data_IF_293336988387
#
_entry.id   IF_293336988387
#
_cell.length_a   1.000
_cell.length_b   1.000
_cell.length_c   1.000
_cell.angle_alpha   90.00
_cell.angle_beta   90.00
_cell.angle_gamma   90.00
#
_symmetry.space_group_name_H-M   'P 1'
#
loop_
_entity.id
_entity.type
_entity.pdbx_description
1 polymer ?
#
# COMPACT_ATOMS: atom_id res chain seq x y z
N UNK A 1 9.76 -15.56 -11.99
CA UNK A 1 10.89 -15.21 -11.90
C UNK A 1 11.31 -14.64 -10.47
N UNK A 2 12.56 -15.07 -9.84
CA UNK A 2 12.89 -14.30 -8.45
C UNK A 2 12.78 -12.63 -8.23
N UNK A 3 11.72 -12.72 -6.91
CA UNK A 3 11.61 -11.06 -6.67
C UNK A 3 12.66 -10.29 -6.55
N UNK A 4 12.57 -8.64 -6.90
CA UNK A 4 13.85 -8.16 -6.61
C UNK A 4 13.17 -6.97 -5.85
N UNK A 5 13.73 -6.77 -5.07
CA UNK A 5 14.04 -6.53 -3.73
C UNK A 5 14.68 -4.75 -3.59
N UNK A 6 14.42 -3.95 -3.01
CA UNK A 6 14.73 -2.13 -3.15
C UNK A 6 14.61 -1.50 -1.78
N UNK A 7 16.20 -1.07 -1.75
CA UNK A 7 15.30 0.38 -0.40
C UNK A 7 15.03 1.24 -1.38
N UNK A 8 13.57 2.50 -1.13
CA UNK A 8 13.79 3.55 -1.75
C UNK A 8 13.91 4.51 -0.65
N UNK A 9 14.05 5.54 -1.25
CA UNK A 9 14.72 6.61 -0.58
C UNK A 9 13.99 8.31 -1.27
N UNK A 10 12.92 8.84 -0.84
CA UNK A 10 12.57 10.17 -1.06
C UNK A 10 13.28 11.07 -1.35
N UNK A 11 13.69 11.57 -2.46
CA UNK A 11 14.41 12.71 -2.73
C UNK A 11 13.75 13.59 -3.13
N UNK A 12 12.73 13.71 -3.82
CA UNK A 12 11.26 14.47 -4.07
C UNK A 12 9.82 13.78 -4.66
N UNK A 13 9.59 13.15 -3.72
CA UNK A 13 8.30 12.36 -3.93
C UNK A 13 7.22 13.06 -4.30
N UNK A 14 7.18 12.39 -5.62
CA UNK A 14 5.68 13.11 -6.61
C UNK A 14 5.20 11.62 -7.27
N UNK A 15 3.97 11.67 -7.44
CA UNK A 15 3.33 10.86 -8.39
C UNK A 15 3.61 9.17 -8.16
N UNK A 16 4.31 8.68 -6.64
CA UNK A 16 4.58 7.49 -6.48
C UNK A 16 3.53 6.27 -6.71
N UNK A 17 2.28 6.25 -6.55
CA UNK A 17 1.36 5.74 -6.83
C UNK A 17 0.91 5.30 -7.95
N UNK A 18 1.37 7.09 -9.41
CA UNK A 18 1.31 6.35 -10.58
C UNK A 18 2.10 5.22 -10.95
N UNK A 19 3.46 5.32 -10.53
CA UNK A 19 4.80 4.63 -10.93
C UNK A 19 3.94 2.79 -10.26
N UNK A 20 3.93 2.87 -9.07
CA UNK A 20 3.36 1.95 -8.64
C UNK A 20 2.32 1.10 -9.45
N UNK A 21 1.44 1.75 -9.49
CA UNK A 21 0.41 1.00 -10.58
C UNK A 21 0.70 0.75 -11.98
N UNK A 22 1.85 1.39 -12.63
CA UNK A 22 2.49 0.77 -13.91
C UNK A 22 3.53 -0.51 -13.47
N UNK A 23 3.92 -0.86 -12.41
CA UNK A 23 5.38 -1.54 -12.08
C UNK A 23 3.83 -2.57 -11.94
N UNK A 24 2.34 -2.52 -11.39
CA UNK A 24 1.40 -3.57 -11.43
C UNK A 24 1.35 -4.72 -10.14
N UNK A 25 2.11 -4.95 -9.38
CA UNK A 25 2.36 -5.58 -8.18
C UNK A 25 3.97 -5.59 -7.17
N UNK A 26 3.26 -5.36 -6.43
CA UNK A 26 4.45 -5.84 -5.36
C UNK A 26 4.07 -5.20 -3.70
N UNK A 27 5.46 -5.73 -2.83
CA UNK A 27 5.26 -5.27 -1.52
C UNK A 27 5.98 -4.63 -1.17
N UNK A 28 5.48 -3.26 -0.39
CA UNK A 28 6.05 -2.28 0.14
C UNK A 28 6.14 -2.51 1.93
N UNK A 29 7.50 -2.64 2.22
CA UNK A 29 7.35 -2.85 3.71
C UNK A 29 8.57 -1.46 4.24
N UNK A 30 7.57 -0.83 5.22
CA UNK A 30 8.32 0.12 6.14
C UNK A 30 8.43 -0.13 7.63
N UNK A 31 9.96 -0.25 7.79
CA UNK A 31 10.51 -0.65 8.87
C UNK A 31 11.68 0.33 9.30
N UNK A 32 12.35 0.37 10.59
CA UNK A 32 13.30 1.26 11.32
C UNK A 32 14.40 1.83 10.70
N UNK A 33 14.34 0.64 9.50
CA UNK A 33 16.21 0.90 8.77
C UNK A 33 15.80 1.70 7.39
N UNK A 34 13.77 1.89 7.07
CA UNK A 34 13.44 2.67 6.33
C UNK A 34 12.50 1.77 5.37
N UNK A 35 12.03 2.53 3.92
CA UNK A 35 11.66 1.94 3.00
C UNK A 35 11.80 0.73 2.26
N UNK A 36 10.92 -0.22 2.12
CA UNK A 36 11.39 -1.02 0.95
C UNK A 36 10.68 -1.89 -0.16
N UNK A 37 10.54 -1.98 -1.59
CA UNK A 37 10.08 -2.37 -2.33
C UNK A 37 10.43 -4.00 -2.83
N UNK A 38 9.93 -5.25 -2.68
CA UNK A 38 9.84 -6.15 -3.34
C UNK A 38 9.01 -6.12 -5.06
N UNK A 39 9.04 -6.75 -5.42
CA UNK A 39 8.68 -6.28 -7.18
C UNK A 39 8.84 -7.71 -7.94
N UNK A 40 8.05 -8.46 -8.90
CA UNK A 40 8.29 -9.05 -9.84
C UNK A 40 9.14 -8.32 -10.83
N UNK A 41 8.81 -7.23 -11.20
CA UNK A 41 9.52 -6.13 -12.30
C UNK A 41 10.96 -6.44 -11.91
N UNK A 42 11.43 -6.61 -13.23
CA UNK A 42 13.30 -6.29 -13.20
C UNK A 42 13.96 -5.32 -12.67
N UNK A 43 14.94 -4.82 -12.21
CA UNK A 43 15.36 -4.01 -11.95
C UNK A 43 15.52 -2.66 -12.56
N UNK A 44 16.03 -2.35 -13.72
CA UNK A 44 15.42 -1.47 -15.09
C UNK A 44 14.40 -0.79 -14.65
N UNK A 45 13.60 -1.53 -15.05
CA UNK A 45 12.08 -0.88 -15.58
C UNK A 45 11.55 -0.32 -13.84
N UNK A 46 11.68 -1.15 -12.87
CA UNK A 46 11.73 -0.46 -11.56
C UNK A 46 12.28 0.72 -11.11
N UNK A 47 13.82 0.29 -11.36
CA UNK A 47 14.31 1.97 -11.12
C UNK A 47 14.23 2.99 -11.92
N UNK A 48 14.05 2.62 -13.25
CA UNK A 48 13.39 3.76 -13.82
C UNK A 48 12.36 4.15 -13.93
N UNK A 49 10.96 3.90 -13.26
CA UNK A 49 9.80 4.64 -12.83
C UNK A 49 9.64 5.36 -11.75
N UNK A 50 10.98 4.51 -10.61
CA UNK A 50 10.76 4.75 -9.57
C UNK A 50 11.43 6.26 -9.46
N UNK A 51 12.63 6.27 -10.16
CA UNK A 51 12.62 7.81 -10.31
C UNK A 51 12.44 9.12 -10.70
N UNK A 52 11.08 8.26 -11.55
CA UNK A 52 10.55 9.59 -12.87
C UNK A 52 9.65 9.87 -11.42
N UNK A 53 9.32 9.24 -10.39
CA UNK A 53 8.52 9.75 -9.08
C UNK A 53 9.29 10.48 -7.67
N UNK A 54 10.68 10.76 -8.58
CA UNK A 54 11.43 11.10 -7.46
C UNK A 54 12.35 10.38 -6.59
N UNK A 55 12.44 9.26 -6.41
CA UNK A 55 12.16 8.12 -5.65
C UNK A 55 13.95 7.34 -6.14
N UNK A 56 15.08 7.68 -5.32
CA UNK A 56 16.19 6.66 -4.93
C UNK A 56 16.37 5.57 -5.39
N UNK A 57 16.67 4.40 -5.57
CA UNK A 57 16.47 3.28 -5.52
C UNK A 57 17.68 2.29 -5.49
N UNK A 58 17.76 1.84 -4.62
CA UNK A 58 19.70 0.73 -4.02
C UNK A 58 19.06 -0.67 -3.58
N UNK A 59 19.44 -1.23 -5.12
CA UNK A 59 19.33 -3.16 -4.79
C UNK A 59 19.56 -3.25 -3.23
N UNK A 60 18.93 -4.31 -2.60
CA UNK A 60 18.96 -4.52 -1.70
C UNK A 60 18.81 -6.33 -1.53
N UNK A 61 19.22 -7.18 -1.10
CA UNK A 61 19.48 -8.64 -0.88
C UNK A 61 18.40 -8.81 -0.05
N UNK A 62 17.83 -8.40 0.87
CA UNK A 62 17.06 -8.81 1.95
C UNK A 62 16.52 -7.79 2.55
N UNK A 63 14.87 -7.65 2.22
CA UNK A 63 13.79 -6.99 3.43
C UNK A 63 13.84 -7.66 4.74
N UNK A 64 14.12 -6.32 6.00
CA UNK A 64 13.90 -6.57 6.99
C UNK A 64 12.54 -7.65 7.53
N UNK A 65 13.00 -8.59 8.50
CA UNK A 65 11.61 -9.20 9.06
C UNK A 65 11.03 -8.53 10.40
N UNK A 66 9.88 -8.72 10.75
CA UNK A 66 9.18 -8.28 11.96
C UNK A 66 10.36 -8.92 13.19
N UNK A 67 10.61 -8.37 14.31
CA UNK A 67 10.66 -8.63 15.36
C UNK A 67 10.21 -9.64 16.00
N UNK A 68 10.21 -10.71 16.63
CA UNK A 68 9.65 -11.57 16.95
C UNK A 68 8.95 -11.33 18.25
N UNK A 69 9.36 -10.53 18.71
CA UNK A 69 8.07 -9.59 20.28
C UNK A 69 7.35 -8.87 19.70
N UNK A 70 7.04 -8.20 18.23
CA UNK A 70 6.35 -7.72 17.45
C UNK A 70 4.83 -8.53 17.76
N UNK A 71 3.69 -8.18 17.74
CA UNK A 71 2.24 -8.97 17.09
C UNK A 71 1.65 -8.05 16.36
N UNK A 72 0.86 -9.12 15.11
CA UNK A 72 0.56 -8.90 14.16
C UNK A 72 -0.80 -7.83 14.23
N UNK A 73 -1.22 -6.84 13.19
CA UNK A 73 -2.46 -6.23 12.77
C UNK A 73 -2.73 -5.99 11.98
N UNK A 74 -4.06 -5.89 11.55
CA UNK A 74 -4.75 -5.71 10.38
C UNK A 74 -5.13 -4.25 10.27
N UNK A 75 -4.82 -3.38 9.34
CA UNK A 75 -5.30 -2.14 9.07
C UNK A 75 -5.85 -1.89 8.28
N UNK A 76 -6.89 -0.91 8.64
CA UNK A 76 -8.28 -0.72 7.42
C UNK A 76 -8.08 0.67 7.00
N UNK A 77 -6.42 1.06 6.97
CA UNK A 77 -6.56 2.96 5.98
C UNK A 77 -5.16 2.51 6.26
N UNK A 78 -4.52 3.69 5.31
CA UNK A 78 -3.57 4.27 4.65
C UNK A 78 -2.44 5.14 5.75
N UNK A 79 -3.16 5.31 6.70
CA UNK A 79 -2.47 6.45 7.60
C UNK A 79 -0.99 5.86 8.14
N UNK A 80 -0.34 6.46 7.86
CA UNK A 80 1.10 5.95 8.78
C UNK A 80 1.51 6.30 9.97
N UNK A 81 2.17 5.27 10.10
CA UNK A 81 2.35 5.14 12.20
C UNK A 81 3.74 5.81 12.47
N UNK A 82 2.96 6.49 13.34
CA UNK A 82 4.31 7.36 13.96
C UNK A 82 5.88 6.47 14.38
N UNK A 83 6.63 6.82 13.45
CA UNK A 83 7.79 6.36 13.64
C UNK A 83 8.27 5.63 15.06
N UNK A 84 7.82 6.57 16.11
CA UNK A 84 8.05 6.26 17.93
C UNK A 84 7.34 4.53 18.30
N UNK A 85 6.69 4.18 17.36
CA UNK A 85 5.93 3.43 17.76
C UNK A 85 6.60 1.37 17.12
N UNK A 86 7.78 2.12 16.68
CA UNK A 86 8.86 1.15 16.30
C UNK A 86 8.00 0.14 15.57
N UNK A 87 6.92 0.27 14.68
CA UNK A 87 6.45 -0.42 13.98
C UNK A 87 7.04 -1.18 12.79
N UNK A 88 7.10 -2.59 12.68
CA UNK A 88 7.39 -3.07 10.78
C UNK A 88 6.06 -3.08 10.50
N UNK A 89 5.50 -2.25 9.37
CA UNK A 89 4.50 -1.53 8.42
C UNK A 89 4.56 -2.43 6.84
N UNK A 90 3.99 -3.41 6.62
CA UNK A 90 3.55 -4.07 5.35
C UNK A 90 2.15 -3.74 4.76
N UNK A 91 2.58 -3.43 3.39
CA UNK A 91 1.31 -3.48 2.31
C UNK A 91 1.63 -4.31 1.33
N UNK A 92 0.72 -4.73 0.76
CA UNK A 92 0.78 -5.87 -0.43
C UNK A 92 0.19 -4.87 -1.23
N UNK A 93 0.78 -4.80 -2.51
CA UNK A 93 -0.35 -4.09 -3.81
C UNK A 93 -0.01 -4.66 -4.65
N UNK A 94 -1.31 -4.35 -5.48
CA UNK A 94 -1.90 -4.97 -7.42
C UNK A 94 -2.78 -3.63 -7.67
N UNK A 95 -2.12 -3.39 -9.01
CA UNK A 95 -2.91 -2.48 -9.79
C UNK A 95 -4.17 -3.64 -10.13
N UNK A 96 -6.10 -2.98 -9.85
CA UNK A 96 -7.03 -3.46 -10.09
C UNK A 96 -7.76 -2.81 -11.25
N UNK A 97 -7.69 -3.85 -12.03
CA UNK A 97 -8.35 -3.35 -13.56
C UNK A 97 -9.49 -2.86 -13.59
N UNK A 98 -10.27 -1.87 -14.31
CA UNK A 98 -11.12 -1.28 -14.61
C UNK A 98 -12.14 -2.31 -14.67
N UNK A 99 -12.14 -3.15 -15.28
CA UNK A 99 -13.14 -4.50 -15.37
C UNK A 99 -13.61 -5.19 -13.86
N UNK A 100 -12.55 -5.94 -12.54
CA UNK A 100 -12.28 -6.41 -12.15
C UNK A 100 -13.07 -5.26 -10.95
N UNK A 101 -13.07 -3.93 -10.88
CA UNK A 101 -13.30 -2.75 -9.93
C UNK A 101 -15.03 -2.90 -10.11
N UNK A 102 -15.59 -2.57 -11.93
CA UNK A 102 -16.70 -2.77 -12.02
C UNK A 102 -17.21 -3.90 -11.81
N UNK A 103 -17.27 -4.78 -11.84
CA UNK A 103 -17.56 -6.49 -11.41
C UNK A 103 -17.91 -6.12 -10.03
N UNK A 104 -17.15 -5.80 -9.42
CA UNK A 104 -17.30 -6.07 -7.94
C UNK A 104 -18.08 -4.72 -7.43
N UNK A 105 -18.29 -4.09 -7.79
CA UNK A 105 -19.20 -2.58 -7.78
C UNK A 105 -20.56 -3.27 -8.27
N UNK A 106 -20.85 -4.04 -9.17
CA UNK A 106 -22.14 -4.54 -9.86
C UNK A 106 -22.12 -5.47 -8.83
N UNK A 107 -21.68 -6.56 -8.07
CA UNK A 107 -21.80 -7.89 -7.22
C UNK A 107 -22.44 -6.75 -6.01
N UNK A 108 -22.07 -6.09 -5.44
CA UNK A 108 -22.27 -4.95 -4.49
C UNK A 108 -23.48 -4.03 -4.24
N UNK A 109 -24.07 -4.13 -5.37
CA UNK A 109 -25.46 -3.60 -5.88
C UNK A 109 -25.71 -2.61 -4.48
N UNK A 110 -25.70 -1.45 -4.81
CA UNK A 110 -25.78 -0.13 -3.83
C UNK A 110 -26.79 1.26 -4.63
N UNK A 111 -28.02 0.47 -4.95
CA UNK A 111 -28.91 0.87 -5.96
C UNK A 111 -29.30 2.53 -5.13
N UNK A 112 -28.97 2.91 -3.96
CA UNK A 112 -29.38 4.33 -2.94
C UNK A 112 -28.23 5.49 -3.58
N UNK A 113 -27.09 5.08 -4.09
CA UNK A 113 -26.21 5.87 -3.85
C UNK A 113 -26.13 7.17 -4.92
N UNK A 114 -26.54 8.40 -4.88
CA UNK A 114 -26.58 9.51 -6.02
C UNK A 114 -25.24 9.35 -6.22
N UNK A 115 -24.80 9.27 -7.93
CA UNK A 115 -23.79 9.45 -8.07
C UNK A 115 -23.32 11.34 -7.97
N UNK A 116 -22.43 11.46 -7.07
CA UNK A 116 -22.03 12.69 -6.75
C UNK A 116 -21.14 13.31 -7.97
N UNK A 117 -20.84 14.37 -8.26
CA UNK A 117 -19.86 15.25 -9.00
C UNK A 117 -18.47 14.72 -8.79
N UNK A 118 -17.92 14.03 -7.86
CA UNK A 118 -16.57 13.60 -7.88
C UNK A 118 -16.62 12.27 -8.56
N UNK A 119 -17.29 11.49 -7.61
CA UNK A 119 -17.70 10.32 -8.51
C UNK A 119 -17.59 10.58 -9.86
N UNK A 120 -18.23 10.94 -10.52
CA UNK A 120 -18.65 11.26 -12.22
C UNK A 120 -17.09 11.95 -12.39
N UNK A 121 -16.51 12.41 -11.87
CA UNK A 121 -15.33 13.10 -12.16
C UNK A 121 -13.78 11.85 -12.29
N UNK A 122 -13.73 11.21 -11.29
CA UNK A 122 -13.24 10.19 -10.77
C UNK A 122 -13.02 8.87 -11.95
N UNK A 123 -14.35 8.88 -12.23
CA UNK A 123 -15.00 7.61 -13.28
C UNK A 123 -14.78 7.75 -14.86
N UNK A 124 -14.49 9.19 -15.20
CA UNK A 124 -14.30 9.91 -16.20
C UNK A 124 -12.72 9.88 -15.97
N UNK A 125 -11.85 10.02 -15.22
CA UNK A 125 -10.50 9.64 -15.22
C UNK A 125 -10.13 8.50 -15.43
N UNK A 126 -10.30 7.62 -14.84
CA UNK A 126 -10.92 5.90 -14.89
C UNK A 126 -10.49 6.06 -16.39
N UNK A 127 -11.92 6.06 -17.16
CA UNK A 127 -11.96 5.90 -18.19
C UNK A 127 -11.21 6.44 -19.58
N UNK A 128 -10.79 7.61 -19.34
CA UNK A 128 -9.74 7.98 -19.86
C UNK A 128 -8.01 7.29 -19.76
N UNK A 129 -7.92 6.92 -18.67
CA UNK A 129 -6.33 6.03 -18.39
C UNK A 129 -5.69 7.12 -17.48
N UNK A 130 -6.36 8.88 -17.31
CA UNK A 130 -5.87 9.52 -16.34
C UNK A 130 -5.58 9.43 -15.14
N UNK A 131 -6.44 8.05 -14.34
CA UNK A 131 -6.19 7.53 -12.56
C UNK A 131 -5.75 6.10 -13.17
N UNK A 132 -5.97 5.42 -12.07
CA UNK A 132 -5.80 4.22 -11.73
C UNK A 132 -6.73 3.67 -10.21
N UNK A 133 -6.47 2.66 -10.24
CA UNK A 133 -6.92 1.77 -8.83
C UNK A 133 -6.21 0.93 -7.98
N UNK A 134 -5.16 1.25 -6.99
CA UNK A 134 -4.59 0.47 -6.32
C UNK A 134 -5.29 -0.61 -5.23
N UNK A 135 -5.36 -1.69 -5.75
CA UNK A 135 -5.89 -2.49 -4.45
C UNK A 135 -4.41 -3.23 -3.29
N UNK A 136 -4.81 -2.91 -2.30
CA UNK A 136 -4.28 -2.89 -1.08
C UNK A 136 -4.78 -3.72 -0.34
N UNK A 137 -3.39 -4.46 1.07
CA UNK A 137 -3.41 -4.90 2.28
C UNK A 137 -2.77 -4.59 3.18
N UNK A 138 -2.96 -4.41 4.43
CA UNK A 138 -1.75 -3.76 5.06
C UNK A 138 -1.78 -4.45 6.42
N UNK A 139 -0.58 -4.95 6.70
CA UNK A 139 -0.63 -5.70 7.95
C UNK A 139 0.97 -4.54 8.83
N UNK A 140 0.22 -4.19 10.36
CA UNK A 140 1.27 -3.95 10.96
C UNK A 140 2.01 -5.32 12.05
N UNK A 141 3.21 -4.92 12.49
CA UNK A 141 3.61 -5.99 13.39
C UNK A 141 4.12 -4.47 14.71
N UNK A 142 3.36 -4.24 15.75
CA UNK A 142 4.02 -3.49 16.97
C UNK A 142 3.67 -4.39 18.04
N UNK A 143 4.44 -3.36 19.33
CA UNK A 143 4.34 -3.99 20.42
C UNK A 143 2.80 -3.79 21.14
N UNK A 144 2.23 -4.49 21.91
CA UNK A 144 0.83 -4.45 22.61
C UNK A 144 0.88 -3.05 23.13
N UNK A 145 2.04 -2.23 23.80
CA UNK A 145 1.91 -0.81 24.36
C UNK A 145 1.60 0.14 23.01
N UNK A 146 2.34 0.25 21.95
CA UNK A 146 2.16 0.92 20.49
C UNK A 146 0.77 0.65 20.20
N UNK A 147 0.16 -0.91 20.24
CA UNK A 147 -1.00 -1.06 19.23
C UNK A 147 -2.24 -0.25 20.63
N UNK A 148 -1.99 -0.24 21.65
CA UNK A 148 -3.12 0.25 22.65
C UNK A 148 -3.27 1.79 22.06
N UNK A 149 -1.83 2.64 22.22
CA UNK A 149 -1.94 3.54 21.73
C UNK A 149 -2.06 4.45 20.34
N UNK A 150 -1.50 3.69 19.43
CA UNK A 150 -1.84 3.88 17.70
C UNK A 150 -3.52 3.56 17.38
N UNK A 151 -4.67 2.94 18.23
CA UNK A 151 -5.76 2.33 18.16
C UNK A 151 -6.68 3.67 17.86
N UNK A 152 -6.22 4.87 18.82
CA UNK A 152 -7.20 5.79 18.75
C UNK A 152 -6.56 7.16 17.37
N UNK A 153 -6.11 6.59 16.75
CA UNK A 153 -5.75 7.28 15.11
C UNK A 153 -5.89 6.72 14.39
N UNK A 154 -5.18 5.25 14.21
CA UNK A 154 -5.27 4.65 12.98
C UNK A 154 -6.40 3.32 13.24
N UNK A 155 -7.15 3.29 12.14
CA UNK A 155 -8.10 1.51 12.32
C UNK A 155 -7.11 0.59 12.02
N UNK A 156 -7.28 -0.21 13.41
CA UNK A 156 -6.11 -1.12 13.74
C UNK A 156 -7.11 -2.44 14.13
N UNK A 157 -7.28 -3.53 13.88
CA UNK A 157 -7.25 -4.54 14.00
C UNK A 157 -6.34 -5.69 14.61
N UNK A 158 -6.30 -5.74 16.00
CA UNK A 158 -4.91 -6.99 16.03
C UNK A 158 -5.19 -8.54 15.93
N UNK A 159 -4.29 -9.50 15.72
CA UNK A 159 -4.54 -10.51 15.23
C UNK A 159 -3.68 -11.27 16.30
N UNK A 160 -4.56 -11.81 17.47
CA UNK A 160 -4.03 -12.58 19.10
C UNK A 160 -4.15 -14.21 18.72
N UNK A 161 -5.05 -15.02 18.20
CA UNK A 161 -5.07 -16.46 17.76
C UNK A 161 -5.23 -16.91 16.22
N UNK A 162 -5.60 -16.57 15.50
CA UNK A 162 -5.79 -16.90 13.96
C UNK A 162 -4.16 -16.14 13.31
N UNK A 163 -3.75 -16.46 13.21
CA UNK A 163 -2.91 -15.55 12.24
C UNK A 163 -2.50 -15.84 10.62
N UNK A 164 -3.56 -16.71 10.35
CA UNK A 164 -3.52 -16.68 9.26
C UNK A 164 -4.78 -16.02 8.36
N UNK A 165 -5.28 -14.84 9.49
CA UNK A 165 -6.56 -14.02 8.79
C UNK A 165 -5.42 -12.85 8.48
N UNK A 166 -4.02 -13.06 8.59
CA UNK A 166 -3.44 -11.84 7.85
C UNK A 166 -3.34 -11.84 6.57
N UNK A 167 -3.76 -13.21 6.01
CA UNK A 167 -3.54 -13.46 4.48
C UNK A 167 -4.74 -13.47 3.88
N UNK A 168 -5.63 -13.31 4.77
CA UNK A 168 -7.15 -14.07 4.08
C UNK A 168 -8.18 -12.72 3.80
N UNK A 169 -7.18 -11.34 3.88
CA UNK A 169 -8.01 -10.31 4.25
C UNK A 169 -8.41 -9.54 2.73
N UNK A 170 -9.83 -9.22 2.43
CA UNK A 170 -10.08 -8.90 0.89
C UNK A 170 -9.38 -7.56 0.77
N UNK A 171 -8.56 -7.28 -0.15
CA UNK A 171 -8.23 -6.04 -1.28
C UNK A 171 -8.55 -4.82 -0.89
N UNK A 172 -8.44 -4.30 -0.13
CA UNK A 172 -9.08 -2.48 -0.20
C UNK A 172 -8.69 -1.52 -1.38
N UNK A 173 -9.41 -0.98 -1.53
CA UNK A 173 -8.84 -0.09 -3.15
C UNK A 173 -8.63 1.49 -2.92
N UNK A 174 -7.60 2.09 -3.32
CA UNK A 174 -7.67 3.41 -3.02
C UNK A 174 -7.15 4.26 -4.91
N UNK A 175 -7.51 5.29 -4.74
CA UNK A 175 -6.82 5.98 -6.28
C UNK A 175 -5.76 6.62 -6.48
N UNK A 176 -5.20 6.38 -7.22
CA UNK A 176 -3.28 6.78 -7.72
C UNK A 176 -3.78 8.29 -7.14
N UNK A 177 -4.32 8.73 -7.77
CA UNK A 177 -4.47 10.52 -7.61
C UNK A 177 -4.96 10.65 -5.89
N UNK A 178 -5.05 9.68 -5.39
CA UNK A 178 -5.40 9.78 -3.83
C UNK A 178 -3.72 10.35 -2.93
N UNK A 179 -2.96 9.84 -4.13
CA UNK A 179 -1.82 9.73 -2.97
C UNK A 179 -1.35 9.12 -1.88
N UNK A 180 -2.18 8.28 -1.28
CA UNK A 180 -1.97 7.65 0.00
C UNK A 180 -1.04 6.65 0.13
N UNK A 181 -0.46 6.06 -0.76
CA UNK A 181 0.38 4.62 -0.75
C UNK A 181 1.86 5.87 -0.53
N UNK A 182 1.86 6.66 -1.06
CA UNK A 182 3.08 8.13 -1.17
C UNK A 182 3.14 8.83 -0.03
N UNK A 183 2.11 8.74 1.05
CA UNK A 183 2.10 9.46 2.28
C UNK A 183 2.34 8.34 3.21
N UNK A 184 1.80 7.42 3.02
CA UNK A 184 2.60 6.07 3.72
C UNK A 184 3.75 5.60 4.27
N UNK A 185 4.26 5.72 2.66
CA UNK A 185 5.80 5.82 2.60
C UNK A 185 6.94 6.56 3.07
N UNK A 186 6.53 7.74 2.97
CA UNK A 186 7.29 9.10 3.23
C UNK A 186 6.70 9.78 3.98
N UNK A 187 6.23 9.70 4.43
CA UNK A 187 5.20 10.73 5.99
C UNK A 187 5.63 10.12 7.32
#
# INVERSE_FOLDING_TARGET
>A
MAAATFRLEGVRPTSFDAQLARLGSGKLTRAASGTYLETERGIGDASYRLALAGIRVTRCAVVPGPDKELRPSIAFDLTPLAEAFGAFDVIELRQISLSEASAALMRNRLPWLPPTRAARNTCRRLLRDEDAILGWRRIVWCSVASLRAARARVRLRPVVFDHTAVDRQAMRWTYVSDGAIERWAFT
#
